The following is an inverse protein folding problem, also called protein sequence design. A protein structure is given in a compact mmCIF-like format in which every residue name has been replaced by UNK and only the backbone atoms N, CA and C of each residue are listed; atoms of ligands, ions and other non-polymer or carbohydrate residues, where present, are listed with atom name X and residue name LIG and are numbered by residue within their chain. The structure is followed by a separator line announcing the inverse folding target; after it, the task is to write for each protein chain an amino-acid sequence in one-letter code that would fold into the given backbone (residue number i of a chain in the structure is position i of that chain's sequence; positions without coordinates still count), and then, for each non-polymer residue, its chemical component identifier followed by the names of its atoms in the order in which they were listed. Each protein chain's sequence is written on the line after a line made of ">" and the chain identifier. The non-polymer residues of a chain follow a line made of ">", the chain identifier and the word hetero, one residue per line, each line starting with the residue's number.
data_IF_909370700211
#
_entry.id   IF_909370700211
#
_cell.length_a   1.000
_cell.length_b   1.000
_cell.length_c   1.000
_cell.angle_alpha   90.00
_cell.angle_beta   90.00
_cell.angle_gamma   90.00
#
_symmetry.space_group_name_H-M   'P 1'
#
loop_
_entity.id
_entity.type
_entity.pdbx_description
1 polymer ?
#
# COMPACT_ATOMS: atom_id res chain seq x y z
N UNK A 1 3.85 13.35 -23.15
CA UNK A 1 4.49 13.29 -21.91
C UNK A 1 2.69 13.27 -21.10
N UNK A 2 2.56 12.44 -20.64
CA UNK A 2 0.64 11.95 -20.54
C UNK A 2 0.68 11.97 -18.92
N UNK A 3 -0.63 11.44 -18.68
CA UNK A 3 -1.49 11.33 -17.25
C UNK A 3 -1.41 12.86 -15.79
N UNK A 4 -0.91 11.30 -14.67
CA UNK A 4 -0.21 12.17 -13.56
C UNK A 4 0.73 13.41 -13.81
N UNK A 5 2.05 13.30 -14.36
CA UNK A 5 3.05 14.05 -14.83
C UNK A 5 2.44 15.66 -15.78
N UNK A 6 1.93 15.40 -16.34
CA UNK A 6 1.09 16.43 -16.91
C UNK A 6 -0.04 17.34 -15.87
N UNK A 7 -0.40 16.38 -14.73
CA UNK A 7 -1.35 17.21 -14.06
C UNK A 7 -0.83 17.65 -12.81
N UNK A 8 -0.16 17.20 -12.74
CA UNK A 8 1.41 17.48 -11.60
C UNK A 8 1.87 18.99 -11.99
N UNK A 9 2.12 18.82 -13.18
CA UNK A 9 3.04 20.18 -13.84
C UNK A 9 1.85 21.02 -13.51
N UNK A 10 0.21 20.72 -14.41
CA UNK A 10 -0.52 22.38 -14.16
C UNK A 10 -0.60 22.57 -13.02
N UNK A 11 -0.29 21.87 -11.99
CA UNK A 11 -0.81 22.12 -10.68
C UNK A 11 0.35 22.77 -9.88
N UNK A 12 1.59 23.15 -11.04
CA UNK A 12 2.93 23.28 -10.45
C UNK A 12 3.63 22.39 -8.99
N UNK A 13 3.18 21.46 -9.17
CA UNK A 13 3.65 20.27 -8.33
C UNK A 13 5.03 19.32 -8.86
N UNK A 14 5.93 19.49 -7.42
CA UNK A 14 6.90 18.38 -8.27
C UNK A 14 7.03 17.35 -8.59
N UNK A 15 6.96 16.35 -9.40
CA UNK A 15 7.02 15.10 -9.82
C UNK A 15 8.40 14.76 -10.54
N UNK A 16 8.61 13.19 -9.54
CA UNK A 16 9.69 12.52 -9.70
C UNK A 16 10.08 11.16 -11.21
N UNK A 17 8.38 11.13 -11.27
CA UNK A 17 7.73 10.21 -12.33
C UNK A 17 7.71 10.65 -13.80
N UNK A 18 7.92 10.38 -14.67
CA UNK A 18 7.84 10.96 -16.24
C UNK A 18 7.14 9.72 -17.15
N UNK A 19 5.77 9.90 -17.18
CA UNK A 19 5.02 8.98 -18.18
C UNK A 19 5.20 9.78 -19.50
N UNK A 20 5.75 9.20 -20.45
CA UNK A 20 5.88 9.19 -21.82
C UNK A 20 4.97 7.94 -22.81
N UNK A 21 4.08 8.58 -23.78
CA UNK A 21 3.75 7.62 -24.27
C UNK A 21 4.12 8.26 -26.13
N UNK A 22 4.05 6.79 -27.14
CA UNK A 22 4.67 7.48 -28.52
C UNK A 22 3.53 6.37 -29.43
N UNK A 23 3.67 7.49 -30.70
CA UNK A 23 2.57 6.11 -31.06
C UNK A 23 3.97 5.44 -32.56
N UNK A 24 3.81 4.16 -31.90
CA UNK A 24 4.82 3.66 -32.53
C UNK A 24 5.92 2.73 -31.54
N UNK A 25 6.99 2.39 -31.84
CA UNK A 25 8.05 2.14 -31.00
C UNK A 25 8.74 2.29 -29.70
N UNK A 26 8.50 2.43 -28.42
CA UNK A 26 9.15 3.07 -27.55
C UNK A 26 10.60 3.09 -27.44
N UNK A 27 11.10 1.96 -27.90
CA UNK A 27 12.72 1.64 -27.88
C UNK A 27 13.85 3.38 -28.00
N UNK A 28 13.50 3.69 -29.18
CA UNK A 28 14.29 4.51 -29.21
C UNK A 28 14.38 5.44 -28.50
N UNK A 29 12.79 5.91 -27.95
CA UNK A 29 12.70 7.26 -26.89
C UNK A 29 13.25 7.11 -25.85
N UNK A 30 13.45 5.45 -24.91
CA UNK A 30 13.66 5.23 -24.31
C UNK A 30 14.87 5.38 -24.34
N UNK A 31 15.98 5.13 -25.11
CA UNK A 31 17.41 5.16 -25.02
C UNK A 31 17.78 6.22 -25.05
N UNK A 32 17.23 7.60 -25.98
CA UNK A 32 17.67 8.62 -25.94
C UNK A 32 17.41 9.27 -24.15
N UNK A 33 16.52 8.86 -23.73
CA UNK A 33 15.87 9.09 -22.13
C UNK A 33 17.27 8.55 -21.13
N UNK A 34 17.46 7.31 -21.50
CA UNK A 34 18.31 6.56 -20.83
C UNK A 34 19.70 7.23 -20.80
N UNK A 35 20.23 7.73 -22.14
CA UNK A 35 21.03 8.49 -22.28
C UNK A 35 21.32 10.28 -21.47
N UNK A 36 20.27 10.85 -21.39
CA UNK A 36 20.06 12.21 -21.05
C UNK A 36 20.31 12.25 -19.50
N UNK A 37 19.35 11.02 -18.98
CA UNK A 37 19.44 10.91 -17.06
C UNK A 37 20.71 10.47 -16.73
N UNK A 38 21.39 9.61 -17.65
CA UNK A 38 22.71 8.59 -17.50
C UNK A 38 22.39 7.55 -16.67
N UNK A 39 21.06 6.93 -17.17
CA UNK A 39 20.14 5.63 -16.53
C UNK A 39 20.03 4.16 -17.98
N UNK A 40 19.76 2.97 -17.13
CA UNK A 40 19.06 2.34 -18.05
C UNK A 40 17.94 2.09 -18.35
N UNK A 41 17.86 1.35 -19.46
CA UNK A 41 16.65 1.13 -19.69
C UNK A 41 16.17 -0.64 -19.28
N UNK A 42 14.92 -0.74 -19.04
CA UNK A 42 14.35 -1.78 -18.42
C UNK A 42 12.82 -1.89 -18.78
N UNK A 43 12.73 -3.61 -19.42
CA UNK A 43 11.64 -4.15 -19.55
C UNK A 43 10.29 -3.87 -18.57
N UNK A 44 9.66 -2.86 -18.59
CA UNK A 44 8.28 -3.29 -17.58
C UNK A 44 6.67 -3.42 -17.88
N UNK A 45 6.37 -4.18 -17.00
CA UNK A 45 5.07 -4.87 -16.92
C UNK A 45 4.62 -5.52 -18.32
N UNK A 46 3.50 -5.61 -18.57
CA UNK A 46 2.70 -6.22 -19.83
C UNK A 46 2.57 -6.10 -20.98
N UNK A 47 2.07 -4.47 -21.23
CA UNK A 47 2.08 -4.13 -22.04
C UNK A 47 3.43 -3.56 -23.27
N UNK A 48 4.45 -3.88 -23.34
CA UNK A 48 5.76 -3.24 -23.42
C UNK A 48 6.78 -2.62 -23.10
N UNK A 49 6.06 -1.61 -22.11
CA UNK A 49 6.53 -0.26 -21.26
C UNK A 49 8.20 -0.42 -21.47
N UNK A 50 8.86 0.70 -21.51
CA UNK A 50 10.31 0.70 -21.54
C UNK A 50 10.41 1.67 -19.89
N UNK A 51 10.70 1.09 -18.88
CA UNK A 51 11.48 2.08 -17.95
C UNK A 51 12.78 2.55 -18.06
N UNK A 52 12.86 3.41 -17.87
CA UNK A 52 14.40 4.43 -17.38
C UNK A 52 14.64 4.55 -16.00
N UNK A 53 15.47 4.18 -15.66
CA UNK A 53 15.67 4.75 -13.97
C UNK A 53 17.22 5.22 -14.52
N UNK A 54 17.14 6.69 -13.65
CA UNK A 54 18.36 7.65 -13.48
C UNK A 54 18.96 7.60 -12.24
N UNK A 55 20.39 8.49 -12.38
CA UNK A 55 21.02 8.06 -11.33
C UNK A 55 20.89 8.88 -9.70
N UNK A 56 19.16 9.61 -10.14
CA UNK A 56 19.04 10.44 -9.31
C UNK A 56 17.45 9.83 -8.86
N UNK A 57 17.03 8.80 -9.19
CA UNK A 57 16.25 7.77 -8.41
C UNK A 57 14.91 8.26 -9.69
N UNK A 58 15.23 9.66 -10.38
CA UNK A 58 14.26 10.21 -11.39
C UNK A 58 13.67 8.57 -12.35
N UNK A 59 12.54 8.68 -12.64
CA UNK A 59 11.96 7.73 -13.48
C UNK A 59 11.48 7.61 -14.76
N UNK A 60 11.44 7.54 -15.83
CA UNK A 60 10.85 7.82 -17.34
C UNK A 60 10.05 6.42 -17.61
N UNK A 61 8.82 6.32 -17.64
CA UNK A 61 8.06 4.97 -18.40
C UNK A 61 7.93 5.54 -19.75
N UNK A 62 8.35 4.58 -20.56
CA UNK A 62 7.88 4.97 -22.16
C UNK A 62 7.16 4.10 -22.79
N UNK A 63 5.82 4.41 -22.75
CA UNK A 63 4.92 3.59 -23.62
C UNK A 63 4.43 3.65 -25.13
N UNK A 64 4.23 2.62 -25.52
CA UNK A 64 3.51 2.93 -26.77
C UNK A 64 1.73 3.28 -26.88
N UNK A 65 1.23 3.99 -28.16
CA UNK A 65 -0.31 4.20 -27.31
C UNK A 65 -1.16 3.33 -27.56
N UNK A 66 -1.91 3.06 -27.12
CA UNK A 66 -2.48 1.73 -27.00
C UNK A 66 -4.01 2.03 -26.56
N UNK A 67 -5.50 1.08 -27.03
CA UNK A 67 -6.35 0.68 -26.81
C UNK A 67 -6.46 -0.90 -25.82
N UNK A 68 -7.66 -0.66 -24.95
CA UNK A 68 -8.14 -1.92 -24.00
C UNK A 68 -9.37 -2.05 -24.07
N UNK A 69 -9.69 -3.27 -24.10
CA UNK A 69 -11.38 -3.42 -23.98
C UNK A 69 -11.22 -4.26 -22.52
N UNK A 70 -11.87 -4.27 -22.04
CA UNK A 70 -12.57 -5.37 -20.88
C UNK A 70 -13.53 -6.09 -21.10
N UNK A 71 -13.07 -7.63 -21.07
CA UNK A 71 -14.00 -8.70 -21.63
C UNK A 71 -15.29 -8.64 -20.62
N UNK A 72 -14.77 -8.79 -19.46
CA UNK A 72 -15.92 -8.56 -18.32
C UNK A 72 -15.49 -7.89 -17.23
N UNK A 73 -16.70 -7.14 -16.05
CA UNK A 73 -16.34 -6.47 -14.70
C UNK A 73 -15.68 -6.92 -13.47
N UNK A 74 -13.94 -6.29 -13.88
CA UNK A 74 -13.05 -6.24 -12.78
C UNK A 74 -11.97 -7.34 -13.16
N UNK A 75 -12.27 -7.44 -15.10
CA UNK A 75 -10.91 -8.47 -15.36
C UNK A 75 -9.96 -7.17 -15.86
N UNK A 76 -9.00 -7.75 -15.66
CA UNK A 76 -7.85 -7.30 -16.44
C UNK A 76 -8.05 -6.95 -17.79
N UNK A 77 -7.53 -5.96 -18.16
CA UNK A 77 -7.91 -4.99 -19.57
C UNK A 77 -6.91 -6.06 -20.90
N UNK A 78 -7.25 -6.13 -21.99
CA UNK A 78 -7.26 -6.80 -23.09
C UNK A 78 -6.45 -5.74 -24.34
N UNK A 79 -5.29 -5.98 -24.49
CA UNK A 79 -4.66 -5.37 -25.45
C UNK A 79 -5.40 -5.29 -26.83
N UNK A 80 -6.57 -4.07 -27.01
CA UNK A 80 -6.94 -4.71 -28.33
C UNK A 80 -5.88 -3.86 -29.80
N UNK A 81 -5.55 -2.70 -29.58
CA UNK A 81 -4.47 -2.17 -30.70
C UNK A 81 -3.46 -1.33 -30.01
N UNK A 82 -2.46 -1.08 -30.66
CA UNK A 82 -1.30 -0.62 -30.41
C UNK A 82 -1.05 0.51 -31.66
N UNK A 83 0.15 1.73 -31.06
CA UNK A 83 -0.06 2.86 -31.94
C UNK A 83 -0.94 3.38 -32.23
N UNK A 84 -2.04 3.71 -31.63
CA UNK A 84 -3.35 4.33 -31.85
C UNK A 84 -3.18 5.91 -31.53
N UNK A 85 -4.63 6.65 -32.38
CA UNK A 85 -4.04 7.95 -31.79
C UNK A 85 -4.33 8.35 -30.39
N UNK A 86 -3.77 9.48 -29.87
CA UNK A 86 -3.55 9.74 -29.02
C UNK A 86 -5.04 10.02 -28.05
N UNK A 87 -5.26 10.20 -28.23
CA UNK A 87 -7.23 10.73 -27.65
C UNK A 87 -7.58 9.07 -27.19
N UNK A 88 -7.18 8.01 -28.10
CA UNK A 88 -7.61 6.64 -27.58
C UNK A 88 -6.63 6.08 -26.66
N UNK A 89 -5.61 6.14 -26.52
CA UNK A 89 -5.27 6.03 -25.30
C UNK A 89 -5.07 6.93 -23.94
N UNK A 90 -5.80 8.39 -24.06
CA UNK A 90 -6.06 8.93 -22.79
C UNK A 90 -7.69 7.89 -22.69
N UNK A 91 -8.65 7.71 -23.26
CA UNK A 91 -9.79 7.28 -22.68
C UNK A 91 -9.62 6.07 -22.10
N UNK A 92 -8.87 4.96 -22.20
CA UNK A 92 -8.98 4.16 -21.26
C UNK A 92 -8.38 4.66 -20.06
N UNK A 93 -8.17 5.86 -19.63
CA UNK A 93 -7.66 5.94 -18.35
C UNK A 93 -8.95 5.93 -17.31
N UNK A 94 -8.45 6.39 -16.23
CA UNK A 94 -9.39 6.41 -14.85
C UNK A 94 -10.23 7.61 -14.82
N UNK A 95 -9.24 8.91 -14.96
CA UNK A 95 -10.24 9.96 -14.74
C UNK A 95 -9.89 11.16 -15.48
N UNK A 96 -10.76 12.33 -16.09
CA UNK A 96 -10.47 13.12 -16.64
C UNK A 96 -9.26 14.16 -16.27
N UNK A 97 -8.52 14.76 -15.14
CA UNK A 97 -7.39 15.11 -14.82
C UNK A 97 -6.30 14.32 -15.04
N UNK A 98 -6.21 12.77 -15.27
CA UNK A 98 -5.03 11.92 -15.87
C UNK A 98 -5.24 11.61 -17.37
N UNK A 99 -6.21 12.22 -18.32
CA UNK A 99 -6.74 11.78 -19.75
C UNK A 99 -5.89 12.92 -20.15
N UNK A 100 -4.96 14.01 -20.13
CA UNK A 100 -4.22 15.16 -20.66
C UNK A 100 -3.02 14.64 -21.06
N UNK A 101 -2.25 15.24 -22.07
CA UNK A 101 -1.32 15.17 -22.70
C UNK A 101 -0.62 16.54 -22.70
N UNK A 102 0.20 16.37 -23.08
CA UNK A 102 1.74 17.31 -23.88
C UNK A 102 2.45 17.15 -24.49
N UNK A 103 2.50 17.72 -26.05
CA UNK A 103 3.31 17.27 -27.15
C UNK A 103 4.64 17.57 -26.65
N UNK A 104 5.47 16.54 -27.03
CA UNK A 104 7.16 17.16 -26.89
C UNK A 104 7.64 16.66 -28.27
N UNK A 105 6.84 16.39 -28.96
CA UNK A 105 7.61 16.37 -31.16
C UNK A 105 7.78 17.79 -31.73
N UNK A 106 7.51 18.55 -30.87
CA UNK A 106 7.85 20.10 -31.44
C UNK A 106 7.99 21.15 -30.27
N UNK A 107 8.03 22.76 -30.41
CA UNK A 107 8.48 23.24 -29.43
C UNK A 107 7.26 24.29 -28.51
N UNK A 108 5.95 23.67 -29.23
CA UNK A 108 4.59 24.76 -29.32
C UNK A 108 4.50 23.55 -27.57
N UNK A 109 4.50 22.63 -27.05
CA UNK A 109 4.24 22.30 -25.65
C UNK A 109 2.49 22.03 -25.87
N UNK A 110 2.16 21.74 -27.21
CA UNK A 110 0.78 21.77 -27.05
C UNK A 110 -0.12 21.05 -25.82
N UNK A 111 -0.77 21.70 -24.88
CA UNK A 111 -1.85 20.96 -24.38
C UNK A 111 -2.86 19.66 -25.40
N UNK A 112 -3.09 18.66 -24.94
CA UNK A 112 -4.36 17.97 -25.94
C UNK A 112 -5.51 17.10 -24.85
N UNK A 113 -6.05 17.57 -24.24
CA UNK A 113 -7.40 17.68 -23.46
C UNK A 113 -8.21 17.22 -24.78
N UNK A 114 -8.62 16.10 -24.54
CA UNK A 114 -10.28 15.90 -25.30
C UNK A 114 -11.23 15.30 -24.31
N UNK A 115 -10.65 15.36 -22.84
CA UNK A 115 -11.71 15.17 -22.45
C UNK A 115 -12.11 16.45 -21.60
N UNK A 116 -11.84 17.14 -21.49
CA UNK A 116 -11.92 18.34 -20.14
C UNK A 116 -11.28 18.40 -19.18
N UNK A 117 -9.83 17.24 -18.59
CA UNK A 117 -9.06 17.52 -17.84
C UNK A 117 -8.54 18.21 -17.18
N UNK A 118 -8.65 19.57 -18.00
CA UNK A 118 -7.98 21.20 -17.74
C UNK A 118 -8.82 21.65 -16.57
N UNK A 119 -10.61 21.82 -17.53
CA UNK A 119 -11.70 22.34 -16.65
C UNK A 119 -11.84 21.48 -15.74
N UNK A 120 -12.15 20.27 -15.35
CA UNK A 120 -12.01 19.59 -14.23
C UNK A 120 -11.01 19.77 -12.93
N UNK A 121 -9.88 20.30 -13.72
CA UNK A 121 -8.51 20.87 -12.48
C UNK A 121 -8.65 22.01 -11.97
N UNK A 122 -9.10 22.65 -12.68
CA UNK A 122 -9.80 24.18 -12.76
C UNK A 122 -10.92 23.84 -11.01
N UNK A 123 -11.86 23.57 -11.74
CA UNK A 123 -12.87 23.08 -10.94
C UNK A 123 -12.98 22.18 -9.72
N UNK A 124 -11.83 21.89 -9.58
CA UNK A 124 -11.30 21.04 -8.64
C UNK A 124 -12.49 19.88 -7.93
N UNK A 125 -12.83 19.26 -9.34
CA UNK A 125 -13.75 18.41 -9.64
C UNK A 125 -12.69 16.92 -10.45
N UNK A 126 -13.31 15.62 -9.54
CA UNK A 126 -12.36 14.62 -9.99
C UNK A 126 -13.95 13.82 -10.81
N UNK A 127 -13.82 13.08 -11.86
CA UNK A 127 -14.86 12.76 -12.68
C UNK A 127 -14.09 11.73 -13.87
N UNK A 128 -14.87 10.86 -13.88
CA UNK A 128 -14.47 9.54 -14.51
C UNK A 128 -14.68 9.86 -15.86
N UNK A 129 -13.95 8.94 -17.02
CA UNK A 129 -14.01 9.16 -18.45
C UNK A 129 -15.12 8.37 -19.01
N UNK A 130 -16.15 8.04 -18.66
CA UNK A 130 -17.18 7.57 -19.15
C UNK A 130 -18.36 6.61 -17.77
N UNK A 131 -19.65 6.37 -18.33
CA UNK A 131 -20.34 5.59 -17.08
C UNK A 131 -19.74 4.66 -17.05
N UNK A 132 -19.29 3.53 -17.80
CA UNK A 132 -18.95 2.24 -17.47
C UNK A 132 -17.61 1.74 -16.81
N UNK A 133 -17.05 3.44 -16.20
CA UNK A 133 -15.45 3.32 -15.69
C UNK A 133 -15.68 2.97 -14.70
N UNK A 134 -16.14 2.75 -13.60
CA UNK A 134 -16.28 1.71 -12.32
C UNK A 134 -16.72 0.48 -12.20
N UNK A 135 -17.36 0.05 -13.50
CA UNK A 135 -17.94 -1.10 -13.83
C UNK A 135 -16.61 -2.19 -14.74
N UNK A 136 -16.25 -1.05 -15.32
CA UNK A 136 -15.05 -1.84 -16.41
C UNK A 136 -13.87 -2.22 -15.49
N UNK A 137 -13.49 -1.27 -14.49
CA UNK A 137 -12.35 -1.53 -12.96
C UNK A 137 -12.73 -1.02 -11.97
N UNK A 138 -13.44 -2.03 -11.30
CA UNK A 138 -14.03 -1.23 -9.93
C UNK A 138 -13.05 -1.12 -8.94
N UNK A 139 -11.43 -1.29 -9.44
CA UNK A 139 -10.14 -0.97 -8.23
C UNK A 139 -10.15 1.29 -8.92
N UNK A 140 -10.59 1.35 -9.35
CA UNK A 140 -10.97 3.26 -9.90
C UNK A 140 -12.13 3.40 -8.54
N UNK A 141 -12.49 2.76 -8.28
CA UNK A 141 -13.27 3.33 -6.74
C UNK A 141 -12.59 3.77 -6.05
N UNK A 142 -11.45 2.80 -5.41
CA UNK A 142 -10.99 3.31 -4.42
C UNK A 142 -9.37 4.10 -4.74
N UNK A 143 -9.28 4.00 -5.94
CA UNK A 143 -8.20 4.99 -6.55
C UNK A 143 -8.95 6.79 -6.81
N UNK A 144 -10.56 6.76 -6.91
CA UNK A 144 -11.71 7.93 -6.56
C UNK A 144 -10.60 8.40 -5.29
N UNK A 145 -11.37 7.45 -4.16
CA UNK A 145 -11.14 7.63 -2.77
C UNK A 145 -10.11 8.23 -2.58
N UNK A 146 -9.35 7.73 -2.96
CA UNK A 146 -7.60 8.16 -3.00
C UNK A 146 -7.08 9.32 -3.45
N UNK A 147 -7.54 9.88 -4.54
CA UNK A 147 -7.39 10.97 -5.71
C UNK A 147 -8.26 12.35 -4.80
N UNK A 148 -9.38 12.11 -4.38
CA UNK A 148 -10.24 12.83 -3.58
C UNK A 148 -9.51 13.13 -2.38
N UNK A 149 -9.57 12.32 -1.69
CA UNK A 149 -7.88 12.47 -0.68
C UNK A 149 -6.90 13.41 -0.42
N UNK A 150 -5.92 12.91 -1.68
CA UNK A 150 -4.76 13.59 -1.79
C UNK A 150 -5.16 15.10 -2.47
N UNK A 151 -6.12 15.26 -3.61
CA UNK A 151 -5.69 16.60 -4.11
C UNK A 151 -7.41 17.62 -2.94
N UNK A 152 -7.92 17.09 -2.26
CA UNK A 152 -9.03 17.80 -1.77
C UNK A 152 -9.55 17.88 -2.67
N UNK A 153 -10.35 17.55 -3.74
CA UNK A 153 -11.54 17.75 -4.98
C UNK A 153 -12.79 16.76 -4.32
N UNK A 154 -13.69 17.54 -5.08
CA UNK A 154 -14.96 17.11 -4.74
C UNK A 154 -15.04 16.25 -6.07
N UNK A 155 -16.10 15.22 -5.83
CA UNK A 155 -16.26 14.25 -6.70
C UNK A 155 -17.31 14.85 -8.06
N UNK A 156 -17.03 14.46 -9.19
CA UNK A 156 -18.39 14.41 -10.31
C UNK A 156 -19.47 14.65 -9.45
N UNK A 157 -21.05 14.66 -10.62
CA UNK A 157 -22.04 14.61 -9.96
C UNK A 157 -22.48 13.29 -10.49
N UNK A 158 -22.85 12.48 -9.50
CA UNK A 158 -23.59 11.07 -9.52
C UNK A 158 -22.27 9.89 -9.16
N UNK A 159 -21.20 10.48 -9.14
CA UNK A 159 -19.97 9.15 -8.95
C UNK A 159 -20.37 8.53 -7.74
N UNK A 160 -20.53 8.97 -6.77
CA UNK A 160 -20.96 8.32 -5.68
C UNK A 160 -21.99 7.07 -5.99
N UNK A 161 -22.64 7.13 -6.56
CA UNK A 161 -24.29 6.35 -7.48
C UNK A 161 -23.40 5.65 -8.08
N UNK A 162 -22.97 6.01 -8.74
CA UNK A 162 -22.15 4.67 -9.72
C UNK A 162 -21.22 3.67 -8.92
N UNK A 163 -20.84 4.60 -7.81
CA UNK A 163 -19.64 3.33 -7.03
C UNK A 163 -20.58 2.52 -6.51
N UNK A 164 -21.84 3.08 -5.87
CA UNK A 164 -22.61 2.00 -4.95
C UNK A 164 -23.27 0.84 -6.23
N UNK A 165 -23.63 1.23 -7.03
CA UNK A 165 -24.44 0.94 -8.34
C UNK A 165 -23.62 -0.64 -8.76
N UNK A 166 -22.35 -0.63 -9.17
CA UNK A 166 -20.76 -1.34 -8.97
C UNK A 166 -20.86 -2.52 -8.34
N UNK A 167 -21.01 -1.89 -6.85
CA UNK A 167 -20.73 -2.70 -5.66
C UNK A 167 -22.47 -3.61 -5.44
N UNK A 168 -23.61 -2.88 -5.77
CA UNK A 168 -25.04 -3.65 -5.73
C UNK A 168 -25.30 -4.82 -6.66
N UNK A 169 -24.61 -4.80 -8.23
CA UNK A 169 -24.46 -5.73 -8.99
C UNK A 169 -23.13 -7.13 -8.57
N UNK A 170 -22.94 -6.80 -7.67
CA UNK A 170 -21.61 -7.40 -7.14
C UNK A 170 -20.55 -7.89 -7.92
N UNK A 171 -20.50 -6.67 -9.31
CA UNK A 171 -18.94 -6.51 -9.84
C UNK A 171 -17.77 -6.11 -9.09
N UNK A 172 -17.66 -5.51 -8.16
CA UNK A 172 -16.51 -5.26 -7.55
C UNK A 172 -16.09 -6.97 -6.53
N UNK A 173 -16.86 -7.65 -6.13
CA UNK A 173 -16.88 -8.39 -5.36
C UNK A 173 -15.46 -9.88 -6.51
N UNK A 174 -15.79 -9.71 -7.59
CA UNK A 174 -14.95 -10.28 -8.67
C UNK A 174 -13.82 -9.38 -8.35
N UNK A 175 -13.13 -8.34 -7.56
CA UNK A 175 -11.77 -8.18 -7.84
C UNK A 175 -10.94 -9.31 -7.03
N UNK A 176 -9.60 -9.33 -7.51
CA UNK A 176 -8.78 -10.47 -6.85
C UNK A 176 -8.36 -9.45 -5.61
N UNK A 177 -7.93 -10.81 -4.63
CA UNK A 177 -6.98 -10.56 -3.01
C UNK A 177 -5.63 -9.63 -3.50
N UNK A 178 -5.05 -10.13 -4.86
CA UNK A 178 -3.82 -9.39 -5.13
C UNK A 178 -3.93 -7.87 -5.39
N UNK A 179 -5.26 -7.50 -6.36
CA UNK A 179 -5.89 -6.00 -6.54
C UNK A 179 -6.27 -5.06 -5.39
N UNK A 180 -6.90 -6.34 -4.69
CA UNK A 180 -7.31 -5.27 -3.37
C UNK A 180 -5.91 -5.04 -2.64
N UNK A 181 -5.09 -5.96 -2.46
CA UNK A 181 -4.14 -5.56 -1.29
C UNK A 181 -3.31 -4.25 -2.03
N UNK A 182 -3.18 -4.58 -3.28
CA UNK A 182 -2.79 -3.10 -3.94
C UNK A 182 -3.36 -1.79 -3.92
N UNK A 183 -4.43 -2.15 -3.43
CA UNK A 183 -5.17 -0.40 -3.28
C UNK A 183 -5.26 -0.42 -2.00
N UNK A 184 -5.49 -1.65 -0.92
CA UNK A 184 -5.09 -0.88 0.63
C UNK A 184 -4.08 -0.28 0.67
N UNK A 185 -2.47 -1.38 0.37
CA UNK A 185 -1.21 -0.31 0.61
C UNK A 185 -1.08 0.53 -0.45
N UNK A 186 -1.71 1.23 -1.21
CA UNK A 186 -1.52 2.47 -1.71
C UNK A 186 -2.92 3.36 -1.25
N UNK A 187 -3.46 2.62 -0.32
CA UNK A 187 -4.41 3.74 0.61
C UNK A 187 -3.77 4.10 1.85
N UNK A 188 -2.76 3.24 2.38
CA UNK A 188 -2.04 3.32 3.77
C UNK A 188 -1.24 3.65 3.46
N UNK A 189 -0.72 4.20 2.14
CA UNK A 189 0.65 5.04 1.81
C UNK A 189 0.17 6.54 1.19
N UNK A 190 -1.13 7.00 1.43
CA UNK A 190 -1.68 8.33 1.38
C UNK A 190 -1.17 9.49 2.52
N UNK A 191 -0.54 10.48 3.02
CA UNK A 191 -0.32 11.44 3.69
C UNK A 191 -1.90 11.34 4.88
N UNK A 192 -3.10 11.47 4.29
CA UNK A 192 -3.98 11.44 4.91
C UNK A 192 -4.95 9.90 4.54
N UNK A 193 -4.59 8.87 4.60
CA UNK A 193 -5.56 7.83 4.68
C UNK A 193 -6.98 7.75 4.47
N UNK A 194 -7.28 8.78 5.93
CA UNK A 194 -8.71 8.38 6.35
C UNK A 194 -9.36 9.02 5.99
N UNK A 195 -9.66 10.13 5.34
CA UNK A 195 -10.50 10.49 4.25
C UNK A 195 -11.06 9.72 3.73
N UNK A 196 -9.73 9.31 2.52
CA UNK A 196 -9.84 8.26 1.53
C UNK A 196 -10.93 6.92 1.88
N UNK A 197 -10.31 6.33 3.33
CA UNK A 197 -11.39 5.15 3.89
C UNK A 197 -12.58 5.89 4.12
N UNK A 198 -12.58 6.99 4.87
CA UNK A 198 -14.05 7.36 4.82
C UNK A 198 -15.05 7.35 3.82
N UNK A 199 -14.44 7.94 2.46
CA UNK A 199 -14.84 7.67 1.37
C UNK A 199 -15.52 6.33 0.76
N UNK A 200 -14.64 5.18 1.02
CA UNK A 200 -14.73 4.06 0.38
C UNK A 200 -16.27 3.39 1.50
N UNK A 201 -15.88 3.91 3.10
CA UNK A 201 -16.93 3.32 4.07
C UNK A 201 -18.16 4.03 3.50
N UNK A 202 -18.68 5.13 3.13
CA UNK A 202 -20.20 5.90 2.61
C UNK A 202 -20.31 5.02 1.11
N UNK A 203 -19.26 4.26 0.79
CA UNK A 203 -19.78 4.23 -0.65
C UNK A 203 -19.86 2.51 -0.43
N UNK A 204 -19.58 2.02 0.76
CA UNK A 204 -19.47 0.84 0.85
C UNK A 204 -18.68 -0.22 0.65
N UNK A 205 -17.20 -0.18 0.37
CA UNK A 205 -16.71 -0.76 -0.12
C UNK A 205 -15.17 -0.96 0.50
N UNK A 206 -15.66 -0.74 1.69
CA UNK A 206 -14.69 -1.31 2.96
C UNK A 206 -14.57 -2.82 3.45
N UNK A 207 -16.20 -3.04 3.13
CA UNK A 207 -16.07 -4.78 3.47
C UNK A 207 -14.82 -5.61 2.58
N UNK A 208 -15.28 -5.48 1.30
CA UNK A 208 -14.65 -6.08 0.05
C UNK A 208 -12.61 -5.68 0.72
N UNK A 209 -12.17 -5.08 1.18
CA UNK A 209 -10.47 -4.81 1.94
C UNK A 209 -11.06 -6.11 3.50
N UNK A 210 -11.56 -5.57 4.19
CA UNK A 210 -11.74 -6.14 5.34
C UNK A 210 -12.89 -6.03 6.05
N UNK A 211 -13.78 -6.74 6.30
CA UNK A 211 -15.75 -6.32 6.95
C UNK A 211 -15.07 -5.17 8.36
N UNK A 212 -14.32 -5.59 9.09
CA UNK A 212 -13.92 -4.68 10.60
C UNK A 212 -13.17 -4.57 10.35
N UNK A 213 -12.43 -3.52 9.06
CA UNK A 213 -10.85 -2.87 9.57
C UNK A 213 -10.79 -1.38 9.95
N UNK A 214 -10.29 -1.58 10.88
CA UNK A 214 -9.82 0.08 12.29
C UNK A 214 -9.43 0.58 11.71
N UNK A 215 -10.14 1.65 10.87
CA UNK A 215 -9.33 3.01 9.78
C UNK A 215 -9.51 4.04 10.56
N UNK A 216 -10.61 4.09 11.77
CA UNK A 216 -10.78 5.20 12.23
C UNK A 216 -10.01 5.65 13.19
N UNK A 217 -8.51 4.63 13.71
CA UNK A 217 -8.02 5.06 14.49
C UNK A 217 -6.47 5.98 14.18
N UNK A 218 -6.02 6.48 15.17
CA UNK A 218 -4.70 7.12 15.05
C UNK A 218 -4.22 6.43 14.25
N UNK A 219 -3.52 6.42 12.91
CA UNK A 219 -2.54 5.96 12.59
C UNK A 219 -0.95 6.62 12.55
N UNK A 220 -0.15 5.80 12.34
CA UNK A 220 1.16 6.04 12.54
C UNK A 220 1.23 6.52 10.81
N UNK A 221 2.83 6.65 11.08
CA UNK A 221 3.18 7.27 9.50
C UNK A 221 3.87 6.09 8.62
N UNK A 222 3.57 6.07 7.43
CA UNK A 222 4.16 4.73 6.93
C UNK A 222 3.44 3.42 6.65
N UNK A 223 3.51 2.71 5.30
CA UNK A 223 2.24 1.69 4.99
C UNK A 223 2.54 0.65 6.20
N UNK A 224 3.36 -0.08 6.34
CA UNK A 224 4.02 -1.01 7.46
C UNK A 224 3.63 -1.16 8.77
N UNK A 225 4.19 0.43 9.49
CA UNK A 225 3.42 0.37 10.27
C UNK A 225 1.80 0.93 10.95
N UNK A 226 1.66 2.09 9.71
CA UNK A 226 -0.43 1.52 9.49
C UNK A 226 -0.98 0.05 9.70
N UNK A 227 -0.35 -0.51 8.89
CA UNK A 227 -1.42 -1.89 8.96
C UNK A 227 -0.70 -2.82 9.86
N UNK A 228 0.57 -2.57 10.18
CA UNK A 228 0.29 -3.47 11.81
C UNK A 228 -0.35 -2.59 13.58
N UNK A 229 -0.22 -1.42 12.86
CA UNK A 229 -1.23 -0.92 14.23
C UNK A 229 -2.77 -1.04 13.88
N UNK A 230 -3.26 -1.38 12.52
CA UNK A 230 -4.64 -1.98 12.54
C UNK A 230 -4.70 -3.12 12.92
N UNK A 231 -3.83 -4.00 12.35
CA UNK A 231 -3.83 -5.85 12.72
C UNK A 231 -3.85 -5.67 14.07
N UNK A 232 -2.90 -5.25 15.06
CA UNK A 232 -3.09 -4.67 16.62
C UNK A 232 -4.40 -4.57 17.24
N UNK A 233 -4.97 -3.78 16.76
CA UNK A 233 -6.90 -3.70 16.70
C UNK A 233 -7.27 -4.37 16.25
N UNK A 234 -7.62 -5.44 15.72
CA UNK A 234 -8.52 -6.02 15.06
C UNK A 234 -8.30 -7.56 16.09
N UNK A 235 -7.17 -7.96 16.73
CA UNK A 235 -6.60 -8.63 18.06
C UNK A 235 -6.17 -10.27 17.56
N UNK A 236 -5.65 -10.62 17.93
CA UNK A 236 -4.89 -11.83 17.44
C UNK A 236 -5.57 -13.03 16.49
N UNK A 237 -6.43 -13.04 16.68
CA UNK A 237 -7.22 -14.55 15.71
C UNK A 237 -7.90 -13.15 14.57
N UNK A 238 -8.37 -12.52 14.56
CA UNK A 238 -8.65 -11.52 13.20
C UNK A 238 -7.70 -10.85 12.67
N UNK A 239 -6.69 -10.50 13.13
CA UNK A 239 -5.51 -9.90 12.84
C UNK A 239 -4.70 -11.04 11.79
N UNK A 240 -4.58 -12.37 12.65
CA UNK A 240 -4.19 -13.69 11.37
C UNK A 240 -4.61 -13.96 10.66
N UNK A 241 -5.85 -13.83 10.84
CA UNK A 241 -7.42 -14.57 9.47
C UNK A 241 -6.87 -13.26 7.87
N UNK A 242 -6.62 -11.79 8.59
CA UNK A 242 -6.59 -10.62 7.49
C UNK A 242 -5.04 -11.11 7.12
N UNK A 243 -3.94 -11.39 7.85
CA UNK A 243 -2.96 -11.57 7.36
C UNK A 243 -3.08 -12.69 6.11
N UNK A 244 -3.72 -14.05 6.65
CA UNK A 244 -4.07 -14.96 5.97
C UNK A 244 -4.36 -14.62 4.68
N UNK A 245 -5.65 -13.65 4.52
CA UNK A 245 -6.69 -13.37 3.42
C UNK A 245 -6.19 -12.93 2.16
N UNK A 246 -4.92 -12.48 2.38
CA UNK A 246 -4.05 -11.14 1.37
C UNK A 246 -2.72 -11.66 1.18
N UNK A 247 -2.74 -11.96 -0.46
CA UNK A 247 -1.04 -12.47 -1.07
C UNK A 247 -0.12 -11.46 -0.33
N UNK A 248 0.60 -11.19 1.10
CA UNK A 248 1.45 -10.33 1.21
C UNK A 248 3.08 -10.84 0.96
N UNK A 249 3.69 -9.97 0.73
CA UNK A 249 5.52 -10.70 0.39
C UNK A 249 5.39 -11.07 1.87
N UNK A 250 6.51 -12.29 1.46
CA UNK A 250 7.11 -13.00 2.58
C UNK A 250 7.58 -11.85 3.57
N UNK A 251 8.74 -11.13 3.56
CA UNK A 251 8.88 -10.46 4.40
C UNK A 251 8.21 -9.72 5.70
N UNK A 252 7.17 -9.27 4.79
CA UNK A 252 6.31 -8.30 5.31
C UNK A 252 5.95 -9.11 6.26
N UNK A 253 4.71 -10.29 5.85
CA UNK A 253 3.91 -10.88 6.44
C UNK A 253 4.44 -11.82 7.81
N UNK A 254 6.14 -11.77 7.31
CA UNK A 254 6.83 -12.34 8.83
C UNK A 254 6.44 -11.18 10.12
N UNK A 255 6.86 -10.50 9.44
CA UNK A 255 6.57 -8.59 10.57
C UNK A 255 5.58 -8.82 11.00
N UNK A 256 4.37 -8.80 10.05
CA UNK A 256 2.99 -8.37 10.93
C UNK A 256 3.02 -9.50 11.83
N UNK A 257 2.81 -11.16 11.29
CA UNK A 257 2.56 -11.96 12.25
C UNK A 257 3.58 -12.04 13.41
N UNK A 258 4.68 -11.47 13.56
CA UNK A 258 5.79 -11.48 14.61
C UNK A 258 5.02 -10.51 15.72
N UNK A 259 4.79 -9.19 14.90
CA UNK A 259 3.68 -8.28 15.54
C UNK A 259 2.63 -8.62 16.47
N UNK A 260 1.84 -9.51 15.91
CA UNK A 260 0.51 -9.61 16.60
C UNK A 260 1.29 -10.92 17.74
N UNK A 261 2.22 -11.86 17.61
CA UNK A 261 2.27 -12.95 18.55
C UNK A 261 3.21 -11.91 19.50
N UNK A 262 3.98 -10.86 18.90
CA UNK A 262 4.58 -10.01 19.97
C UNK A 262 3.85 -9.11 21.34
N UNK A 263 2.60 -8.83 20.19
CA UNK A 263 2.02 -8.05 21.11
C UNK A 263 0.81 -8.81 22.09
N UNK A 264 0.20 -9.81 21.73
CA UNK A 264 -0.60 -10.27 22.40
C UNK A 264 0.45 -11.86 23.55
N UNK A 265 1.61 -11.60 23.04
CA UNK A 265 2.23 -13.14 24.09
C UNK A 265 2.29 -12.42 25.84
N UNK A 266 1.81 -13.19 26.23
CA UNK A 266 2.50 -13.26 28.34
C UNK A 266 3.54 -13.27 28.69
N UNK A 267 4.58 -13.24 27.48
CA UNK A 267 6.10 -13.68 28.06
C UNK A 267 7.08 -12.55 26.89
N UNK A 268 8.11 -12.30 27.60
CA UNK A 268 9.02 -11.80 27.18
C UNK A 268 9.99 -12.31 25.55
N UNK A 269 9.87 -12.13 24.56
CA UNK A 269 10.23 -12.71 23.47
C UNK A 269 11.98 -13.52 23.78
N UNK A 270 12.14 -14.26 23.19
CA UNK A 270 13.14 -15.18 23.09
C UNK A 270 14.30 -14.40 22.39
N UNK A 271 14.04 -13.82 21.43
CA UNK A 271 15.05 -13.09 20.49
C UNK A 271 14.90 -11.86 20.26
N UNK A 272 15.25 -11.11 19.77
CA UNK A 272 15.29 -9.61 19.54
C UNK A 272 14.07 -9.39 18.26
N UNK A 273 13.33 -8.33 18.85
CA UNK A 273 11.74 -8.69 17.49
C UNK A 273 12.36 -7.82 16.22
N UNK A 274 11.82 -8.06 15.37
CA UNK A 274 12.03 -7.13 14.08
C UNK A 274 11.41 -5.51 14.71
N UNK A 275 12.40 -4.12 14.07
CA UNK A 275 12.12 -2.71 14.11
C UNK A 275 10.95 -2.58 14.08
N UNK A 276 9.83 -2.72 13.18
CA UNK A 276 8.63 -2.73 12.88
C UNK A 276 7.48 -3.15 14.02
N UNK A 277 7.73 -4.49 14.18
CA UNK A 277 6.81 -5.44 15.54
C UNK A 277 7.30 -4.90 16.60
N UNK A 278 8.26 -4.24 17.18
CA UNK A 278 8.57 -3.76 18.20
C UNK A 278 8.06 -2.26 18.94
N UNK A 279 8.22 -1.33 17.58
CA UNK A 279 7.13 -0.21 17.20
C UNK A 279 5.93 -0.06 17.37
N UNK A 280 5.57 -0.63 16.63
CA UNK A 280 3.62 -1.12 16.54
C UNK A 280 3.27 -1.34 17.39
N UNK A 281 3.69 -2.68 18.51
CA UNK A 281 3.69 -3.22 20.30
C UNK A 281 3.32 -2.17 20.52
N UNK A 282 5.10 -1.57 20.79
CA UNK A 282 4.83 -0.09 21.82
C UNK A 282 4.07 0.87 21.42
N UNK A 283 3.32 1.10 20.37
CA UNK A 283 2.37 1.91 20.29
C UNK A 283 1.15 1.99 20.38
N UNK A 284 0.42 0.35 20.31
CA UNK A 284 -0.57 -0.44 20.93
C UNK A 284 -0.85 -0.19 22.34
N UNK A 285 0.48 -0.91 23.25
CA UNK A 285 -0.07 -1.15 24.14
C UNK A 285 1.64 -0.19 24.98
N UNK A 286 0.92 1.18 25.00
CA UNK A 286 1.79 2.22 26.02
C UNK A 286 2.22 1.87 27.20
N UNK A 287 1.67 1.06 27.94
CA UNK A 287 1.84 0.73 29.24
C UNK A 287 2.21 -0.53 29.41
N UNK A 288 3.25 -0.92 28.52
CA UNK A 288 4.05 -2.24 28.53
C UNK A 288 5.29 -1.65 28.96
N UNK A 289 6.17 -2.96 29.55
CA UNK A 289 7.21 -2.63 30.14
C UNK A 289 8.43 -2.12 29.31
N UNK A 290 9.07 -1.27 29.79
CA UNK A 290 10.19 -1.11 28.38
C UNK A 290 11.13 -2.42 28.22
N UNK A 291 11.34 -3.40 28.92
CA UNK A 291 11.38 -4.49 29.13
C UNK A 291 11.45 -5.29 28.47
N UNK A 292 9.40 -5.89 28.54
CA UNK A 292 8.60 -6.35 28.07
C UNK A 292 9.05 -7.08 26.88
N UNK A 293 9.74 -6.02 25.72
CA UNK A 293 10.21 -6.19 24.30
C UNK A 293 11.71 -6.77 24.19
N UNK A 294 12.31 -6.72 25.09
CA UNK A 294 13.94 -7.48 25.33
C UNK A 294 13.99 -9.02 25.49
N UNK A 295 14.74 -8.93 24.27
CA UNK A 295 15.13 -10.89 24.55
C UNK A 295 14.91 -11.13 26.51
N UNK A 296 14.29 -12.19 26.50
CA UNK A 296 14.51 -12.58 27.70
C UNK A 296 15.49 -12.82 28.70
N UNK A 297 16.12 -12.29 30.04
CA UNK A 297 16.77 -12.34 29.93
C UNK A 297 17.91 -13.58 30.48
N UNK A 298 16.83 -14.60 31.35
CA UNK A 298 17.28 -15.92 31.58
C UNK A 298 17.04 -16.96 30.33
N UNK A 299 18.40 -17.37 30.18
CA UNK A 299 18.79 -18.59 28.91
C UNK A 299 18.80 -19.58 29.55
N UNK A 300 19.06 -20.97 29.23
CA UNK A 300 18.68 -22.51 29.27
C UNK A 300 20.43 -22.31 30.20
N UNK A 301 21.05 -22.18 29.33
CA UNK A 301 22.55 -21.71 29.74
C UNK A 301 22.88 -21.47 31.26
N UNK A 302 21.89 -20.53 31.91
CA UNK A 302 22.03 -19.94 32.84
C UNK A 302 21.42 -21.45 33.98
N UNK A 303 20.16 -21.81 33.99
CA UNK A 303 20.13 -22.88 34.42
C UNK A 303 21.13 -24.13 34.59
N UNK A 304 21.57 -24.28 33.29
CA UNK A 304 22.44 -25.20 33.65
C UNK A 304 23.68 -24.97 34.22
N UNK A 305 24.17 -23.71 34.31
CA UNK A 305 25.16 -23.40 35.51
C UNK A 305 24.94 -23.36 36.74
N UNK A 306 23.40 -23.24 36.92
CA UNK A 306 22.90 -23.24 38.31
C UNK A 306 23.07 -25.40 38.96
N UNK A 307 23.26 -25.96 37.97
CA UNK A 307 23.55 -27.69 37.93
C UNK A 307 21.94 -27.97 37.67
N UNK A 308 21.15 -27.04 36.96
CA UNK A 308 20.03 -27.77 36.53
C UNK A 308 19.52 -28.66 35.13
N UNK A 309 19.42 -29.90 35.27
CA UNK A 309 18.67 -30.59 34.00
C UNK A 309 18.04 -30.16 33.20
N UNK A 310 18.08 -30.30 31.90
CA UNK A 310 16.54 -30.48 30.52
C UNK A 310 15.56 -31.23 31.25
N UNK A 311 14.02 -30.49 31.43
CA UNK A 311 13.03 -30.98 31.52
C UNK A 311 11.78 -29.99 31.57
N UNK A 312 11.10 -30.47 31.98
CA UNK A 312 9.56 -29.61 32.48
C UNK A 312 9.67 -28.44 32.85
N UNK A 313 10.45 -28.74 34.37
CA UNK A 313 10.60 -27.60 35.81
C UNK A 313 11.66 -26.68 35.23
N UNK A 314 12.63 -27.08 34.13
CA UNK A 314 13.38 -26.32 33.58
C UNK A 314 12.99 -25.00 32.69
N UNK A 315 11.90 -25.92 31.51
CA UNK A 315 10.94 -25.23 30.66
C UNK A 315 9.91 -24.20 31.62
N UNK A 316 9.73 -24.96 32.74
CA UNK A 316 8.61 -23.66 33.60
C UNK A 316 9.65 -22.82 34.05
N UNK A 317 10.77 -22.67 34.46
CA UNK A 317 11.64 -21.82 35.46
C UNK A 317 11.72 -20.56 33.87
N UNK A 318 12.28 -20.80 32.86
CA UNK A 318 12.05 -20.24 31.60
C UNK A 318 11.14 -19.58 31.69
N UNK A 319 9.98 -20.02 31.48
CA UNK A 319 9.02 -19.38 31.11
C UNK A 319 8.25 -18.25 32.37
N UNK A 320 8.43 -19.08 33.28
CA UNK A 320 8.21 -18.11 35.00
C UNK A 320 9.17 -16.76 34.64
N UNK A 321 10.09 -16.71 34.01
CA UNK A 321 11.38 -15.86 34.26
C UNK A 321 10.95 -14.45 32.78
N UNK A 322 10.21 -15.15 31.39
CA UNK A 322 10.10 -14.46 30.28
C UNK A 322 8.54 -13.75 31.18
N UNK A 323 7.77 -14.25 31.40
CA UNK A 323 6.66 -13.57 31.97
C UNK A 323 7.06 -12.35 33.14
N UNK A 324 7.77 -12.70 34.15
CA UNK A 324 7.82 -11.58 35.33
C UNK A 324 8.37 -10.55 34.23
N UNK A 325 9.88 -10.69 33.36
CA UNK A 325 10.32 -9.57 32.77
C UNK A 325 9.08 -9.30 31.65
N UNK A 326 7.95 -9.98 31.32
CA UNK A 326 7.18 -9.30 30.57
C UNK A 326 6.16 -8.51 31.08
N UNK A 327 5.96 -8.28 32.35
CA UNK A 327 5.03 -7.68 33.45
C UNK A 327 6.22 -6.60 34.23
N UNK A 328 7.59 -6.44 33.83
CA UNK A 328 8.01 -5.40 33.95
C UNK A 328 8.64 -5.88 35.59
N UNK A 329 8.43 -6.96 36.11
CA UNK A 329 8.84 -7.34 37.67
C UNK A 329 10.17 -7.43 37.50
N UNK A 330 11.28 -8.09 36.49
CA UNK A 330 12.25 -8.31 36.35
C UNK A 330 12.90 -7.51 35.28
N UNK A 331 13.49 -6.19 35.62
CA UNK A 331 13.72 -5.07 34.81
C UNK A 331 15.31 -5.27 34.74
N UNK A 332 16.07 -6.53 35.02
CA UNK A 332 17.96 -5.87 34.38
C UNK A 332 17.91 -7.66 34.68
N UNK A 333 19.07 -8.15 33.85
CA UNK A 333 19.60 -9.53 33.56
C UNK A 333 20.09 -10.11 35.28
N UNK A 334 20.34 -9.41 35.72
CA UNK A 334 20.81 -9.54 37.65
C UNK A 334 19.54 -9.24 38.36
N UNK A 335 18.65 -8.78 38.01
CA UNK A 335 17.85 -8.90 39.44
C UNK A 335 16.84 -10.86 38.79
N UNK A 336 16.95 -10.59 37.66
CA UNK A 336 16.56 -12.35 37.22
C UNK A 336 17.43 -13.45 37.29
N UNK A 337 18.42 -13.41 37.21
CA UNK A 337 19.84 -14.66 37.77
C UNK A 337 19.38 -14.31 39.41
N UNK A 338 19.18 -13.89 39.47
CA UNK A 338 19.30 -13.41 41.13
C UNK A 338 17.73 -14.29 41.54
N UNK A 339 17.18 -14.13 40.96
CA UNK A 339 15.58 -14.69 40.46
C UNK A 339 15.30 -15.90 40.60
N UNK A 340 16.04 -16.41 39.90
CA UNK A 340 16.24 -17.68 39.46
C UNK A 340 17.12 -18.70 39.76
N UNK A 341 18.16 -18.04 41.39
CA UNK A 341 18.71 -18.77 42.10
C UNK A 341 18.10 -19.20 43.34
N UNK A 342 16.83 -18.47 43.30
CA UNK A 342 15.87 -18.38 44.74
C UNK A 342 14.88 -19.78 44.17
N UNK A 343 14.32 -20.04 42.99
CA UNK A 343 13.77 -21.16 42.72
C UNK A 343 14.27 -22.23 42.88
#
# INVERSE_FOLDING_TARGET
>A
MVGGPVRDWLLKRPTFDLDLTVVGDPDPIAQVCAKLVGGKVEAFGRFGTRRVIGRSRFRIDVATTRSEKYSEPAALPELTATGVPIEQDLFRRDFTINAMAVRLDDDSRKLVDPYGGLRDLKDRTLRVLHPASFRDDPTRVFRAARFLARLRYKPADGMGGEAKDVLKLGEAAKLSRHRLLHELLCLLGEDNPSMAFGLLEMWGYLPLLYPELPWQMKLPDGVAPRLAAMLLSLGPVKGAEFVASFPFEHALRVELLEALALGYSDRAPRAAPSKLAAAAVRRAFPKLSPVALKPCFVRGADLIKLGRKPGPEFHAALDAAARLQRLGKLRTRAAALAWLARQ
#
